data_IF_733879211153
#
_entry.id   IF_733879211153
#
_cell.length_a   1.000
_cell.length_b   1.000
_cell.length_c   1.000
_cell.angle_alpha   90.00
_cell.angle_beta   90.00
_cell.angle_gamma   90.00
#
_symmetry.space_group_name_H-M   'P 1'
#
loop_
_entity.id
_entity.type
_entity.pdbx_description
1 polymer ?
#
# COMPACT_ATOMS: atom_id res chain seq x y z
N UNK A 1 4.89 -9.20 0.04
CA UNK A 1 4.57 -8.82 -0.77
C UNK A 1 3.10 -8.76 -0.88
N UNK A 2 2.11 -7.74 -1.01
CA UNK A 2 0.54 -8.06 -1.21
C UNK A 2 -0.07 -8.72 -1.63
N UNK A 3 -0.53 -9.98 -1.43
CA UNK A 3 -1.15 -10.28 -1.97
C UNK A 3 -2.57 -10.25 -2.85
N UNK A 4 -3.39 -9.61 -2.31
CA UNK A 4 -4.58 -9.26 -3.97
C UNK A 4 -3.84 -8.59 -4.91
N UNK A 5 -3.05 -7.41 -4.87
CA UNK A 5 -2.04 -6.68 -5.40
C UNK A 5 -1.75 -7.57 -6.49
N UNK A 6 -0.72 -8.37 -6.10
CA UNK A 6 -0.23 -9.65 -6.60
C UNK A 6 -1.09 -10.17 -7.60
N UNK A 7 -1.96 -10.21 -7.27
CA UNK A 7 -3.41 -11.57 -7.91
C UNK A 7 -3.70 -10.75 -9.26
N UNK A 8 -3.28 -9.08 -9.02
CA UNK A 8 -3.75 -8.71 -10.23
C UNK A 8 -2.50 -8.26 -11.31
N UNK A 9 -1.28 -7.54 -10.69
CA UNK A 9 -0.08 -7.35 -11.24
C UNK A 9 0.62 -8.57 -11.45
N UNK A 10 0.70 -9.33 -11.15
CA UNK A 10 1.89 -10.75 -10.66
C UNK A 10 2.82 -10.23 -10.03
N UNK A 11 3.80 -11.39 -9.88
CA UNK A 11 4.68 -10.99 -8.90
C UNK A 11 5.89 -10.28 -9.58
N UNK A 12 5.96 -10.23 -10.96
CA UNK A 12 7.04 -9.84 -11.60
C UNK A 12 7.54 -8.07 -11.23
N UNK A 13 6.18 -7.62 -10.76
CA UNK A 13 6.85 -6.41 -10.50
C UNK A 13 7.73 -6.04 -9.40
N UNK A 14 8.01 -7.00 -8.72
CA UNK A 14 8.95 -6.78 -7.31
C UNK A 14 10.45 -7.31 -8.11
N UNK A 15 10.85 -8.38 -9.12
CA UNK A 15 11.81 -8.28 -9.55
C UNK A 15 12.68 -7.38 -9.81
N UNK A 16 12.35 -6.19 -10.27
CA UNK A 16 13.52 -5.57 -9.81
C UNK A 16 14.34 -4.21 -8.65
N UNK A 17 12.98 -5.00 -7.74
CA UNK A 17 13.42 -4.42 -6.31
C UNK A 17 14.25 -5.20 -5.54
N UNK A 18 14.23 -6.98 -6.02
CA UNK A 18 15.05 -8.11 -5.59
C UNK A 18 16.66 -7.68 -6.22
N UNK A 19 16.54 -7.31 -7.12
CA UNK A 19 17.82 -7.09 -8.04
C UNK A 19 19.02 -5.86 -7.47
N UNK A 20 17.71 -4.97 -7.35
CA UNK A 20 18.30 -3.41 -7.13
C UNK A 20 18.73 -3.48 -5.74
N UNK A 21 17.92 -3.86 -4.66
CA UNK A 21 17.91 -3.82 -3.48
C UNK A 21 18.77 -4.90 -2.69
N UNK A 22 18.77 -6.12 -3.17
CA UNK A 22 18.99 -7.00 -2.98
C UNK A 22 18.41 -7.68 -1.37
N UNK A 23 17.08 -7.63 -1.52
CA UNK A 23 16.35 -7.37 -0.50
C UNK A 23 15.54 -8.53 -0.98
N UNK A 24 15.04 -9.89 -0.37
CA UNK A 24 14.69 -11.23 -0.34
C UNK A 24 12.79 -10.38 -0.83
N UNK A 25 11.98 -11.08 -1.45
CA UNK A 25 10.50 -10.51 -1.56
C UNK A 25 9.50 -11.97 -1.43
N UNK A 26 9.04 -12.17 -0.54
CA UNK A 26 7.70 -13.50 -0.63
C UNK A 26 6.49 -12.83 -0.83
N UNK A 27 5.85 -13.03 -1.68
CA UNK A 27 4.26 -13.28 -2.15
C UNK A 27 3.42 -13.91 -1.47
N UNK A 28 2.70 -13.55 0.04
CA UNK A 28 2.25 -14.43 1.00
C UNK A 28 1.16 -14.70 0.78
N UNK A 29 0.14 -14.99 1.17
CA UNK A 29 -1.45 -15.07 1.55
C UNK A 29 -1.87 -14.38 2.75
N UNK A 30 -3.00 -14.07 3.31
CA UNK A 30 -3.24 -13.98 4.43
C UNK A 30 -3.55 -14.72 5.50
N UNK A 31 -3.63 -16.16 5.31
CA UNK A 31 -4.25 -16.92 6.13
C UNK A 31 -2.64 -16.92 7.41
N UNK A 32 -3.07 -17.16 8.56
CA UNK A 32 -1.98 -17.39 9.65
C UNK A 32 -0.78 -18.22 9.20
N UNK A 33 -0.74 -19.31 8.17
CA UNK A 33 -0.57 -20.26 7.78
C UNK A 33 0.79 -19.98 6.72
N UNK A 34 0.11 -19.16 5.75
CA UNK A 34 0.96 -18.38 4.50
C UNK A 34 1.81 -17.35 5.20
N UNK A 35 1.53 -16.87 6.16
CA UNK A 35 2.25 -15.83 6.92
C UNK A 35 3.32 -16.56 7.51
N UNK A 36 3.08 -17.34 8.20
CA UNK A 36 4.51 -18.28 9.04
C UNK A 36 5.39 -18.95 8.01
N UNK A 37 4.54 -19.68 7.06
CA UNK A 37 5.63 -20.25 5.56
C UNK A 37 6.15 -18.98 5.21
N UNK A 38 6.01 -17.95 4.78
CA UNK A 38 6.41 -16.82 4.22
C UNK A 38 7.68 -16.23 5.31
N UNK A 39 7.36 -15.97 6.13
CA UNK A 39 8.38 -15.81 7.26
C UNK A 39 9.31 -16.99 7.25
N UNK A 40 8.86 -18.43 7.31
CA UNK A 40 10.30 -19.42 6.87
C UNK A 40 10.76 -19.46 5.86
N UNK A 41 10.35 -18.82 4.40
CA UNK A 41 11.23 -18.31 3.59
C UNK A 41 12.18 -17.46 3.67
N UNK A 42 12.01 -16.31 3.75
CA UNK A 42 12.63 -15.44 4.56
C UNK A 42 13.72 -15.37 5.70
N UNK A 43 13.46 -16.47 6.11
CA UNK A 43 14.62 -16.84 6.68
C UNK A 43 15.95 -17.77 6.51
N UNK A 44 15.18 -18.73 5.68
CA UNK A 44 16.25 -19.37 4.82
C UNK A 44 16.75 -18.65 3.78
N UNK A 45 16.38 -17.80 3.25
CA UNK A 45 17.43 -17.10 2.04
C UNK A 45 18.05 -16.00 2.85
N UNK A 46 17.73 -15.55 4.03
CA UNK A 46 18.76 -14.84 4.85
C UNK A 46 20.27 -15.75 5.32
N UNK A 47 19.68 -17.25 5.61
CA UNK A 47 20.69 -17.82 6.43
C UNK A 47 21.59 -18.19 5.65
N UNK A 48 20.77 -18.33 4.21
CA UNK A 48 21.87 -19.22 2.58
C UNK A 48 22.60 -17.37 1.88
N UNK A 49 22.52 -16.43 2.53
CA UNK A 49 22.88 -15.66 2.31
C UNK A 49 22.10 -14.99 0.86
N UNK A 50 21.30 -15.32 0.63
CA UNK A 50 20.49 -15.51 -0.84
C UNK A 50 19.33 -14.17 -0.97
N UNK A 51 19.10 -13.38 -1.80
CA UNK A 51 17.86 -12.57 -2.36
C UNK A 51 17.22 -12.75 -3.03
N UNK A 52 15.82 -13.52 -3.09
CA UNK A 52 15.19 -13.64 -4.18
C UNK A 52 14.19 -13.55 -4.17
N UNK A 53 12.89 -13.15 -5.35
CA UNK A 53 11.53 -13.17 -5.26
C UNK A 53 11.24 -14.94 -5.25
N UNK A 54 10.13 -14.64 -4.41
CA UNK A 54 9.40 -16.57 -4.09
C UNK A 54 7.89 -15.79 -3.70
N UNK A 55 6.85 -16.69 -4.34
CA UNK A 55 5.09 -16.81 -4.49
C UNK A 55 5.06 -17.92 -3.65
N UNK A 56 4.58 -17.51 -2.44
CA UNK A 56 4.21 -18.40 -1.03
C UNK A 56 2.98 -19.07 -2.06
N UNK A 57 1.87 -17.27 -1.88
CA UNK A 57 0.46 -17.69 -2.80
C UNK A 57 0.33 -17.97 -3.86
N UNK A 58 0.87 -19.32 -4.01
CA UNK A 58 0.80 -20.22 -5.82
C UNK A 58 -0.83 -20.37 -5.81
N UNK A 59 -1.54 -20.80 -4.96
CA UNK A 59 -3.27 -21.13 -5.15
C UNK A 59 -3.68 -19.53 -6.04
N UNK A 60 -3.35 -18.31 -5.99
CA UNK A 60 -3.70 -17.62 -6.29
C UNK A 60 -3.55 -16.59 -7.41
N UNK A 61 -1.73 -16.88 -6.85
CA UNK A 61 -0.71 -15.29 -7.70
C UNK A 61 0.19 -16.35 -8.15
N UNK A 62 -0.15 -15.81 -10.06
CA UNK A 62 1.06 -16.50 -10.84
C UNK A 62 2.10 -15.32 -10.50
N UNK A 63 2.93 -15.63 -11.54
CA UNK A 63 4.27 -14.83 -12.12
C UNK A 63 3.83 -13.07 -12.99
N UNK A 64 2.62 -13.65 -13.53
CA UNK A 64 2.91 -12.76 -14.78
C UNK A 64 1.44 -11.31 -13.62
N UNK A 65 0.80 -12.51 -13.37
CA UNK A 65 -0.82 -11.74 -12.90
C UNK A 65 -2.08 -11.92 -13.95
N UNK A 66 -3.41 -11.41 -13.36
CA UNK A 66 -3.95 -11.26 -14.69
C UNK A 66 -4.12 -10.29 -15.45
N UNK A 67 -3.51 -10.58 -16.22
CA UNK A 67 -3.12 -9.92 -17.79
C UNK A 67 -4.53 -9.48 -18.37
N UNK A 68 -5.51 -10.08 -18.26
CA UNK A 68 -6.81 -9.55 -18.98
C UNK A 68 -6.83 -8.30 -18.13
N UNK A 69 -6.83 -8.06 -16.31
CA UNK A 69 -6.88 -6.93 -15.70
C UNK A 69 -5.93 -5.78 -15.71
N UNK A 70 -5.06 -6.22 -15.95
CA UNK A 70 -3.82 -5.30 -16.27
C UNK A 70 -4.11 -4.61 -18.04
N UNK A 71 -4.28 -4.98 -18.96
CA UNK A 71 -5.24 -4.84 -20.39
C UNK A 71 -5.90 -3.14 -19.84
N UNK A 72 -7.46 -3.87 -18.91
CA UNK A 72 -8.30 -3.43 -19.35
C UNK A 72 -7.38 -2.01 -17.99
N UNK A 73 -7.00 -2.03 -17.32
CA UNK A 73 -6.39 -0.75 -16.40
C UNK A 73 -5.44 -0.13 -17.36
N UNK A 74 -5.10 -0.67 -18.32
CA UNK A 74 -3.72 -0.07 -19.11
C UNK A 74 -5.06 0.80 -20.01
N UNK A 75 -5.65 0.42 -20.11
CA UNK A 75 -6.87 1.13 -21.88
C UNK A 75 -7.54 2.05 -21.32
N UNK A 76 -7.96 2.13 -19.73
CA UNK A 76 -8.70 3.39 -19.26
C UNK A 76 -7.60 4.56 -18.68
N UNK A 77 -6.36 4.00 -18.09
CA UNK A 77 -5.59 4.58 -17.48
C UNK A 77 -4.02 5.01 -17.63
N UNK A 78 -3.23 5.66 -16.98
CA UNK A 78 -2.03 6.51 -17.73
C UNK A 78 -1.47 6.84 -16.00
N UNK A 79 0.03 6.64 -16.22
CA UNK A 79 0.59 6.72 -14.80
C UNK A 79 0.99 8.56 -14.86
N UNK A 80 0.72 9.13 -13.47
CA UNK A 80 0.80 10.26 -12.84
C UNK A 80 2.12 10.55 -13.00
N UNK A 81 2.74 11.46 -13.34
CA UNK A 81 4.41 11.92 -13.05
C UNK A 81 4.43 12.17 -11.51
N UNK A 82 3.56 12.45 -11.03
CA UNK A 82 3.82 13.07 -9.41
C UNK A 82 2.34 12.85 -8.99
N UNK A 83 2.60 12.59 -7.48
CA UNK A 83 1.09 12.13 -6.70
C UNK A 83 1.98 12.48 -5.49
N UNK A 84 1.03 13.11 -4.48
CA UNK A 84 1.16 13.28 -2.95
C UNK A 84 0.19 12.19 -2.03
N UNK A 85 0.99 11.62 -1.77
CA UNK A 85 0.63 10.17 -0.67
C UNK A 85 0.42 10.92 0.71
N UNK A 86 -0.72 11.35 1.60
CA UNK A 86 -0.78 11.56 2.53
C UNK A 86 0.18 10.90 4.03
N UNK A 87 0.68 11.51 4.35
CA UNK A 87 1.63 11.59 5.27
C UNK A 87 2.91 11.07 4.82
N UNK A 88 3.57 10.47 3.29
CA UNK A 88 4.59 10.00 2.62
C UNK A 88 4.80 11.13 2.24
N UNK A 89 4.38 12.46 1.57
CA UNK A 89 4.79 13.86 0.69
C UNK A 89 4.68 12.80 -0.38
N UNK A 90 5.22 13.49 -1.42
CA UNK A 90 4.92 13.53 -3.34
C UNK A 90 5.76 12.28 -3.37
N UNK A 91 5.78 11.74 -4.48
CA UNK A 91 5.87 10.11 -4.79
C UNK A 91 6.00 10.42 -6.21
N UNK A 92 6.88 10.27 -6.95
CA UNK A 92 6.88 10.10 -8.22
C UNK A 92 6.11 9.17 -9.12
N UNK A 93 5.71 8.96 -10.06
CA UNK A 93 5.08 7.58 -10.83
C UNK A 93 4.27 6.88 -9.74
N UNK A 94 3.79 6.96 -8.74
CA UNK A 94 3.20 6.59 -7.79
C UNK A 94 1.91 6.37 -7.78
N UNK A 95 1.21 6.91 -8.97
CA UNK A 95 -0.45 6.89 -9.34
C UNK A 95 -0.75 7.03 -10.32
N UNK A 96 -2.12 6.94 -10.58
CA UNK A 96 -2.64 6.36 -11.50
C UNK A 96 -3.92 8.17 -12.15
N UNK A 97 -4.03 8.30 -13.46
CA UNK A 97 -5.16 8.87 -13.83
C UNK A 97 -5.95 8.29 -14.84
N UNK A 98 -7.05 8.90 -15.06
CA UNK A 98 -7.71 8.67 -16.67
C UNK A 98 -7.39 9.04 -18.05
N UNK A 99 -6.98 8.43 -19.02
CA UNK A 99 -6.17 9.01 -20.23
C UNK A 99 -7.67 9.85 -20.36
N UNK A 100 -6.79 10.88 -21.36
CA UNK A 100 -7.35 11.78 -22.03
C UNK A 100 -8.91 11.37 -22.63
N UNK A 101 -9.12 10.32 -23.31
CA UNK A 101 -10.07 9.58 -24.15
C UNK A 101 -11.63 9.11 -22.97
N UNK A 102 -11.05 9.43 -21.30
CA UNK A 102 -12.08 8.91 -21.04
C UNK A 102 -12.20 10.11 -20.00
N UNK A 103 -11.65 11.59 -20.38
CA UNK A 103 -11.76 13.07 -19.99
C UNK A 103 -13.24 13.32 -19.54
N UNK A 104 -14.28 12.69 -19.96
CA UNK A 104 -15.28 13.17 -19.49
C UNK A 104 -15.81 12.53 -18.37
N UNK A 105 -15.19 11.37 -18.05
CA UNK A 105 -15.89 10.58 -17.01
C UNK A 105 -14.71 10.98 -15.78
N UNK A 106 -13.69 12.26 -15.77
CA UNK A 106 -12.62 12.52 -14.92
C UNK A 106 -13.38 13.92 -14.01
N UNK A 107 -13.43 13.58 -12.58
CA UNK A 107 -14.17 14.35 -12.12
C UNK A 107 -12.94 15.68 -11.50
N UNK A 108 -11.99 15.35 -11.79
CA UNK A 108 -10.73 16.62 -11.72
C UNK A 108 -11.06 17.29 -13.06
N UNK A 109 -11.29 17.07 -14.11
CA UNK A 109 -11.67 18.27 -14.72
C UNK A 109 -13.13 18.40 -15.39
N UNK A 110 -13.97 17.68 -14.99
CA UNK A 110 -15.39 17.92 -15.20
C UNK A 110 -15.83 18.65 -13.55
N UNK A 111 -15.31 18.93 -13.06
CA UNK A 111 -15.86 19.86 -11.93
C UNK A 111 -14.68 20.72 -11.59
N UNK A 112 -13.67 20.71 -12.42
CA UNK A 112 -12.48 22.02 -12.17
C UNK A 112 -12.71 23.04 -11.44
N UNK A 113 -13.79 23.85 -11.66
CA UNK A 113 -14.47 25.13 -11.18
C UNK A 113 -14.69 25.15 -9.97
N UNK A 114 -15.31 23.69 -9.46
CA UNK A 114 -16.09 23.43 -8.28
C UNK A 114 -15.01 22.89 -7.10
N UNK A 115 -13.70 22.34 -7.69
CA UNK A 115 -12.42 21.65 -6.74
C UNK A 115 -11.81 23.18 -6.36
N UNK A 116 -11.74 23.19 -5.25
CA UNK A 116 -10.41 23.99 -4.60
C UNK A 116 -9.64 23.03 -3.92
N UNK A 117 -8.29 23.86 -4.34
CA UNK A 117 -6.63 22.77 -4.02
C UNK A 117 -6.61 23.13 -2.67
N UNK A 118 -7.59 23.46 -1.74
CA UNK A 118 -6.39 23.52 -0.66
C UNK A 118 -6.48 22.35 0.54
N UNK A 119 -4.81 22.44 0.33
CA UNK A 119 -4.35 21.27 0.93
C UNK A 119 -4.46 21.44 2.53
N UNK A 120 -5.35 20.53 3.15
CA UNK A 120 -5.83 20.23 4.66
C UNK A 120 -4.21 20.06 5.44
N UNK A 121 -3.45 21.07 6.69
CA UNK A 121 -2.23 20.25 7.49
C UNK A 121 -2.76 19.19 8.32
N UNK A 122 -2.17 17.97 8.47
CA UNK A 122 -2.22 17.05 9.29
C UNK A 122 -1.89 17.54 10.54
N UNK A 123 -2.68 17.23 11.55
CA UNK A 123 -2.13 17.69 13.18
C UNK A 123 -1.02 16.92 13.35
N UNK A 124 -0.31 18.01 14.04
CA UNK A 124 1.14 17.43 14.29
C UNK A 124 1.36 17.09 15.17
N UNK A 125 0.53 16.75 16.14
CA UNK A 125 0.93 15.77 17.11
C UNK A 125 0.62 13.97 16.43
N UNK A 126 -0.12 13.56 15.38
CA UNK A 126 -0.70 12.41 14.98
C UNK A 126 1.03 11.98 14.36
N UNK A 127 1.14 10.81 14.72
CA UNK A 127 2.00 9.99 14.06
C UNK A 127 2.00 8.95 12.98
N UNK A 128 0.55 9.26 12.17
CA UNK A 128 0.35 8.45 10.96
C UNK A 128 1.53 8.28 9.94
N UNK A 129 2.00 9.11 9.58
CA UNK A 129 2.89 9.38 8.61
C UNK A 129 4.13 8.48 9.10
N UNK A 130 4.45 8.81 10.39
CA UNK A 130 5.83 7.22 10.64
C UNK A 130 5.06 6.14 10.72
N UNK A 131 4.12 5.80 11.37
CA UNK A 131 3.54 4.47 11.43
C UNK A 131 3.25 3.87 9.74
N UNK A 132 2.87 4.67 8.81
CA UNK A 132 2.57 3.97 7.36
C UNK A 132 4.17 3.86 6.95
N UNK A 133 5.20 4.53 7.58
CA UNK A 133 6.37 4.14 6.50
C UNK A 133 7.21 2.80 7.64
N UNK A 134 6.23 2.32 8.69
CA UNK A 134 6.91 1.22 9.95
C UNK A 134 8.08 1.92 10.79
N UNK A 135 8.16 3.23 11.07
CA UNK A 135 9.33 3.98 11.92
C UNK A 135 8.28 3.79 12.74
N UNK A 136 7.47 3.70 13.46
CA UNK A 136 6.42 4.08 14.64
C UNK A 136 5.67 3.24 15.07
N UNK A 137 4.87 2.61 16.16
CA UNK A 137 3.77 1.69 16.35
C UNK A 137 2.78 2.73 16.35
N UNK A 138 1.13 2.15 16.41
CA UNK A 138 -0.23 2.87 17.07
C UNK A 138 0.57 3.35 18.15
N UNK A 139 1.07 2.66 19.39
CA UNK A 139 1.31 2.73 20.71
C UNK A 139 2.42 3.62 21.11
N UNK A 140 3.09 4.56 19.96
CA UNK A 140 4.11 5.19 20.29
C UNK A 140 3.53 6.62 20.17
N UNK A 141 2.29 6.89 19.68
CA UNK A 141 1.55 7.99 19.54
C UNK A 141 0.70 8.48 20.74
N UNK A 142 1.15 9.28 21.06
CA UNK A 142 0.46 10.06 22.53
C UNK A 142 -1.30 10.00 22.12
N UNK A 143 -1.68 10.83 21.14
CA UNK A 143 -3.01 10.71 20.80
C UNK A 143 -4.04 9.11 20.88
N UNK A 144 -3.17 7.91 20.49
CA UNK A 144 -3.74 6.92 20.05
C UNK A 144 -4.90 6.03 21.30
N UNK A 145 -6.06 6.09 20.62
CA UNK A 145 -6.74 5.25 21.88
C UNK A 145 -7.45 6.21 23.28
N UNK A 146 -6.44 7.49 23.29
CA UNK A 146 -6.66 8.33 24.03
C UNK A 146 -7.72 9.14 23.12
N UNK A 147 -7.21 10.66 22.71
CA UNK A 147 -8.19 11.67 21.65
C UNK A 147 -8.69 10.72 20.92
N UNK A 148 -7.46 10.17 19.88
CA UNK A 148 -8.04 9.19 18.27
C UNK A 148 -8.15 8.06 18.87
N UNK A 149 -10.03 7.99 18.33
CA UNK A 149 -10.62 6.62 18.41
C UNK A 149 -11.44 6.55 17.27
N UNK A 150 -11.91 4.95 17.37
CA UNK A 150 -12.49 5.34 15.76
C UNK A 150 -13.71 5.76 15.68
N UNK A 151 -14.15 6.49 17.00
CA UNK A 151 -15.32 7.11 17.08
C UNK A 151 -15.28 9.05 16.83
N UNK A 152 -13.98 9.14 16.98
CA UNK A 152 -13.05 10.55 16.90
C UNK A 152 -12.11 10.33 16.23
N UNK A 153 -11.62 9.75 14.91
CA UNK A 153 -10.73 9.74 14.44
C UNK A 153 -9.99 11.10 13.92
N UNK A 154 -8.04 11.01 14.38
CA UNK A 154 -7.28 12.20 14.25
C UNK A 154 -7.12 12.24 12.97
N UNK A 155 -6.26 10.65 12.53
CA UNK A 155 -5.39 10.65 11.49
C UNK A 155 -5.90 9.30 11.20
N UNK A 156 -5.59 9.77 9.20
CA UNK A 156 -5.81 8.43 8.60
C UNK A 156 -5.92 7.08 8.71
N UNK A 157 -4.93 6.57 9.25
CA UNK A 157 -4.94 5.11 9.87
C UNK A 157 -5.76 5.04 11.23
N UNK A 158 -6.30 5.44 11.89
CA UNK A 158 -7.68 5.62 12.67
C UNK A 158 -9.05 5.03 11.82
N UNK A 159 -9.49 6.08 10.67
CA UNK A 159 -10.49 6.49 9.70
C UNK A 159 -10.23 4.96 9.05
N UNK A 160 -9.30 4.75 8.58
CA UNK A 160 -9.23 3.34 7.42
C UNK A 160 -9.57 2.02 8.31
N UNK A 161 -10.66 1.01 7.73
CA UNK A 161 -10.67 -0.77 7.85
C UNK A 161 -9.51 -0.96 8.15
N UNK A 162 -8.39 -0.75 7.22
CA UNK A 162 -7.03 -1.36 7.15
C UNK A 162 -5.92 -0.79 7.71
N UNK A 163 -6.33 0.31 8.35
CA UNK A 163 -5.17 1.78 9.05
C UNK A 163 -4.76 0.43 10.16
N UNK A 164 -3.50 0.55 10.31
CA UNK A 164 -2.87 0.20 11.25
C UNK A 164 -3.32 0.55 13.12
N UNK A 165 -3.66 1.77 12.89
CA UNK A 165 -4.02 2.06 14.31
C UNK A 165 -5.80 2.15 14.57
N UNK A 166 -6.59 1.71 13.52
CA UNK A 166 -7.58 0.68 13.37
C UNK A 166 -7.83 -0.51 13.93
N UNK A 167 -6.46 -1.49 13.16
CA UNK A 167 -6.29 -3.29 13.48
C UNK A 167 -5.90 -2.49 15.21
N UNK A 168 -4.26 -1.93 15.22
CA UNK A 168 -4.19 -1.94 16.75
C UNK A 168 -5.44 -1.81 17.92
N UNK A 169 -6.02 -0.85 17.67
CA UNK A 169 -7.57 -0.52 18.45
C UNK A 169 -8.12 -1.67 18.46
N UNK A 170 -8.54 -2.35 17.38
CA UNK A 170 -9.94 -3.57 17.82
C UNK A 170 -8.87 -4.69 18.15
N UNK A 171 -7.96 -4.79 18.33
CA UNK A 171 -7.51 -6.34 18.57
C UNK A 171 -6.13 -6.33 19.50
N UNK A 172 -5.80 -5.01 20.17
CA UNK A 172 -4.55 -5.04 20.89
C UNK A 172 -5.00 -3.67 22.32
N UNK A 173 -6.19 -4.00 22.34
CA UNK A 173 -6.72 -3.52 23.77
C UNK A 173 -6.14 -4.16 24.45
#
# INVERSE_FOLDING_TARGET
>A
APSHVSVISGAQIYAPLVDRFKIPIIVSGFEPVDILESVLMLLKQALNKEAKLEIQYKRAVSFEGNTKAQELVNACMEVRENFEWRGLGNIKRSALKLKEAFASYDAEKVFKEYLSHKTSKENKACKCGEILKGIAKPLDCSLFATTCTPQNPIGSCMVSSEGACAAYYRYKR
#
